data_IF_371556419655
#
_entry.id   IF_371556419655
#
_cell.length_a   1.000
_cell.length_b   1.000
_cell.length_c   1.000
_cell.angle_alpha   90.00
_cell.angle_beta   90.00
_cell.angle_gamma   90.00
#
_symmetry.space_group_name_H-M   'P 1'
#
loop_
_entity.id
_entity.type
_entity.pdbx_description
1 polymer ?
#
# COMPACT_ATOMS: atom_id res chain seq x y z
N UNK A 1 -30.38 55.18 -18.63
CA UNK A 1 -29.03 54.84 -18.33
C UNK A 1 -29.21 53.69 -16.86
N UNK A 2 -28.51 53.14 -16.26
CA UNK A 2 -28.74 52.08 -15.52
C UNK A 2 -29.43 51.25 -16.23
N UNK A 3 -29.23 49.71 -16.11
CA UNK A 3 -28.23 48.96 -15.34
C UNK A 3 -27.75 47.88 -16.07
N UNK A 4 -26.58 47.56 -15.80
CA UNK A 4 -25.77 46.08 -15.41
C UNK A 4 -26.18 45.11 -14.67
N UNK A 5 -26.57 43.53 -15.45
CA UNK A 5 -27.03 42.67 -14.29
C UNK A 5 -26.87 41.11 -15.14
N UNK A 6 -25.84 40.89 -15.74
CA UNK A 6 -25.47 39.44 -16.47
C UNK A 6 -24.51 39.32 -16.55
N UNK A 7 -23.24 39.60 -15.31
CA UNK A 7 -22.11 39.10 -15.65
C UNK A 7 -21.54 38.46 -14.23
N UNK A 8 -22.57 38.51 -13.08
CA UNK A 8 -22.37 37.98 -11.55
C UNK A 8 -22.92 36.53 -11.82
N UNK A 9 -23.83 35.57 -12.09
CA UNK A 9 -24.26 34.48 -11.91
C UNK A 9 -23.07 33.35 -12.35
N UNK A 10 -22.36 33.56 -13.39
CA UNK A 10 -21.49 32.42 -13.70
C UNK A 10 -20.46 32.38 -13.45
N UNK A 11 -19.77 33.73 -12.70
CA UNK A 11 -18.50 33.98 -11.96
C UNK A 11 -18.36 33.32 -10.29
N UNK A 12 -19.80 33.10 -10.01
CA UNK A 12 -19.54 33.00 -8.62
C UNK A 12 -20.25 31.48 -8.93
N UNK A 13 -20.98 30.52 -9.45
CA UNK A 13 -21.03 29.44 -9.59
C UNK A 13 -19.42 28.59 -9.91
N UNK A 14 -18.54 29.56 -10.70
CA UNK A 14 -17.13 28.88 -10.82
C UNK A 14 -16.76 28.97 -10.09
N UNK A 15 -16.07 30.01 -9.18
CA UNK A 15 -16.01 29.97 -8.38
C UNK A 15 -16.50 29.14 -6.62
N UNK A 16 -17.55 28.35 -7.06
CA UNK A 16 -17.80 27.93 -5.58
C UNK A 16 -17.76 26.06 -6.20
N UNK A 17 -18.04 25.99 -7.60
CA UNK A 17 -17.20 24.92 -8.01
C UNK A 17 -15.90 24.78 -8.01
N UNK A 18 -15.02 26.12 -8.07
CA UNK A 18 -13.13 25.76 -7.99
C UNK A 18 -13.13 25.59 -6.75
N UNK A 19 -13.98 25.91 -5.53
CA UNK A 19 -13.66 26.48 -4.21
C UNK A 19 -14.53 24.86 -3.46
N UNK A 20 -15.34 24.61 -3.75
CA UNK A 20 -16.07 22.61 -3.73
C UNK A 20 -14.85 21.96 -3.86
N UNK A 21 -14.10 21.86 -5.53
CA UNK A 21 -13.18 20.97 -6.10
C UNK A 21 -11.77 20.88 -4.84
N UNK A 22 -11.75 22.14 -4.22
CA UNK A 22 -10.62 22.64 -3.50
C UNK A 22 -10.71 21.87 -2.55
N UNK A 23 -12.21 21.74 -1.33
CA UNK A 23 -12.57 20.96 -0.36
C UNK A 23 -12.60 19.74 -0.20
N UNK A 24 -12.51 19.04 -1.79
CA UNK A 24 -12.69 17.56 -1.84
C UNK A 24 -11.61 16.86 -1.96
N UNK A 25 -11.44 15.90 -1.20
CA UNK A 25 -10.50 14.58 -0.94
C UNK A 25 -10.83 13.33 -2.16
N UNK A 26 -10.07 13.26 -3.10
CA UNK A 26 -10.44 12.24 -3.94
C UNK A 26 -10.27 11.12 -3.18
N UNK A 27 -10.76 9.88 -3.92
CA UNK A 27 -11.06 8.78 -3.43
C UNK A 27 -9.95 8.10 -3.09
N UNK A 28 -8.98 7.09 -1.92
CA UNK A 28 -7.82 6.66 -1.39
C UNK A 28 -7.83 5.50 -1.61
N UNK A 29 -7.02 4.96 -2.38
CA UNK A 29 -6.77 3.58 -2.34
C UNK A 29 -5.05 3.45 -1.40
N UNK A 30 -5.70 2.26 -0.43
CA UNK A 30 -4.57 2.15 0.63
C UNK A 30 -4.52 0.62 0.49
N UNK A 31 -3.27 0.19 1.12
CA UNK A 31 -3.28 -1.39 0.34
C UNK A 31 -2.30 -1.74 2.16
N UNK A 32 -2.76 -2.84 2.38
CA UNK A 32 -2.17 -3.38 3.57
C UNK A 32 -1.84 -4.82 3.45
N UNK A 33 -0.76 -5.01 4.05
CA UNK A 33 0.49 -6.76 3.46
C UNK A 33 -0.46 -7.65 4.96
N UNK A 34 -1.05 -8.09 4.69
CA UNK A 34 -1.18 -9.35 6.07
C UNK A 34 -1.34 -10.89 6.09
N UNK A 35 0.34 -10.53 6.42
CA UNK A 35 0.92 -12.38 6.54
C UNK A 35 -0.17 -13.01 7.37
N UNK A 36 -0.29 -14.33 6.53
CA UNK A 36 -1.46 -15.54 7.49
C UNK A 36 -0.41 -16.09 9.28
N UNK A 37 0.90 -16.14 8.64
CA UNK A 37 1.85 -16.95 9.64
C UNK A 37 3.06 -16.62 9.57
N UNK A 38 3.80 -17.21 10.69
CA UNK A 38 5.73 -16.52 11.03
C UNK A 38 6.60 -17.85 10.00
N UNK A 39 7.12 -17.55 9.70
CA UNK A 39 7.47 -18.40 9.05
C UNK A 39 9.10 -18.44 10.24
N UNK A 40 8.94 -20.06 11.03
CA UNK A 40 10.05 -20.52 12.02
C UNK A 40 11.12 -21.22 10.69
N UNK A 41 12.02 -21.60 10.79
CA UNK A 41 12.81 -21.96 10.37
C UNK A 41 13.90 -23.01 11.01
N UNK A 42 13.92 -24.37 11.05
CA UNK A 42 14.81 -24.88 12.23
C UNK A 42 15.74 -25.75 11.59
N UNK A 43 17.18 -25.46 12.39
CA UNK A 43 18.05 -26.51 11.79
C UNK A 43 19.29 -25.56 11.34
N UNK A 44 20.09 -25.95 10.33
CA UNK A 44 21.57 -25.77 10.08
C UNK A 44 20.50 -25.04 8.59
N UNK A 45 20.90 -23.82 7.89
CA UNK A 45 20.38 -22.82 6.56
C UNK A 45 20.96 -23.96 5.95
N UNK A 46 19.49 -24.44 4.65
CA UNK A 46 19.69 -25.06 3.80
C UNK A 46 19.23 -24.47 2.45
N UNK A 47 20.04 -24.44 1.32
CA UNK A 47 19.88 -23.82 -0.02
C UNK A 47 19.15 -24.84 -0.69
N UNK A 48 18.37 -25.76 -0.40
CA UNK A 48 17.54 -26.90 -1.07
C UNK A 48 16.06 -26.63 -0.44
N UNK A 49 16.03 -26.10 0.47
CA UNK A 49 14.76 -26.15 1.25
C UNK A 49 13.98 -24.60 0.46
N UNK A 50 12.80 -24.57 0.72
CA UNK A 50 11.79 -23.34 0.77
C UNK A 50 10.70 -23.17 1.53
N UNK A 51 10.60 -22.12 2.39
CA UNK A 51 9.42 -22.41 2.97
C UNK A 51 8.44 -21.52 2.34
N UNK A 52 6.64 -21.95 3.12
CA UNK A 52 5.50 -21.14 1.98
C UNK A 52 5.55 -19.98 3.43
N UNK A 53 5.57 -18.74 2.58
CA UNK A 53 4.79 -17.77 3.80
C UNK A 53 3.80 -17.46 2.62
N UNK A 54 2.35 -17.48 3.36
CA UNK A 54 0.97 -16.86 2.63
C UNK A 54 0.66 -16.19 3.50
N UNK A 55 -0.46 -15.14 2.80
CA UNK A 55 -1.88 -14.36 3.12
C UNK A 55 -2.33 -13.56 2.18
N UNK A 56 -2.55 -12.38 2.64
CA UNK A 56 -3.23 -11.52 1.96
C UNK A 56 -2.56 -10.06 1.74
N UNK A 57 -2.86 -9.41 0.72
CA UNK A 57 -2.94 -8.10 0.37
C UNK A 57 -4.53 -7.53 0.20
N UNK A 58 -4.66 -6.43 1.39
CA UNK A 58 -6.34 -6.09 1.47
C UNK A 58 -6.11 -4.42 0.63
N UNK A 59 -7.03 -4.79 -0.06
CA UNK A 59 -7.39 -3.34 -0.90
C UNK A 59 -8.47 -2.28 -0.15
N UNK A 60 -8.02 -1.10 -0.19
CA UNK A 60 -8.97 -0.04 0.22
C UNK A 60 -9.03 0.64 -0.13
N UNK A 61 -10.34 0.54 -0.71
CA UNK A 61 -11.08 2.08 -1.22
C UNK A 61 -12.07 3.18 -0.21
N UNK A 62 -11.25 4.61 0.15
CA UNK A 62 -12.08 4.66 1.13
C UNK A 62 -12.27 6.13 -0.19
N UNK A 63 -13.95 6.43 0.72
CA UNK A 63 -14.42 7.40 0.07
C UNK A 63 -14.12 8.93 -0.23
N UNK A 64 -14.41 9.29 -1.36
CA UNK A 64 -13.86 11.12 -0.99
C UNK A 64 -14.49 11.74 0.34
N UNK A 65 -13.93 12.58 0.98
CA UNK A 65 -14.76 13.03 2.01
C UNK A 65 -14.41 14.93 1.44
N UNK A 66 -15.25 15.55 2.19
CA UNK A 66 -15.36 17.39 2.20
C UNK A 66 -15.11 17.39 3.92
N UNK A 67 -14.28 18.56 3.59
CA UNK A 67 -14.51 19.44 5.11
C UNK A 67 -16.05 20.03 5.34
N UNK A 68 -16.38 20.26 4.54
CA UNK A 68 -17.29 21.87 4.31
C UNK A 68 -18.93 20.89 4.58
N UNK A 69 -19.14 19.65 3.83
CA UNK A 69 -20.44 19.49 3.17
C UNK A 69 -20.35 17.39 3.20
N UNK A 70 -21.18 17.24 3.15
CA UNK A 70 -21.23 15.41 2.78
C UNK A 70 -21.24 15.35 0.87
N UNK A 71 -20.29 14.65 0.38
CA UNK A 71 -19.86 14.70 -0.44
C UNK A 71 -20.99 13.94 -1.51
N UNK A 72 -21.53 14.47 -2.65
CA UNK A 72 -22.29 14.10 -3.23
C UNK A 72 -22.53 12.47 -3.95
N UNK A 73 -23.58 11.31 -3.69
CA UNK A 73 -23.34 10.23 -4.31
C UNK A 73 -22.44 10.11 -6.09
N UNK A 74 -21.34 9.00 -5.79
CA UNK A 74 -20.63 9.22 -7.30
C UNK A 74 -20.33 8.01 -6.91
N UNK A 75 -19.90 7.00 -8.23
CA UNK A 75 -19.23 6.32 -8.19
C UNK A 75 -17.83 6.28 -8.84
N UNK A 76 -17.24 5.64 -8.18
CA UNK A 76 -15.72 5.59 -8.47
C UNK A 76 -15.50 4.02 -8.57
N UNK A 77 -14.60 4.45 -9.62
CA UNK A 77 -13.68 2.90 -10.47
C UNK A 77 -12.37 3.12 -10.78
N UNK A 78 -11.76 1.76 -10.20
CA UNK A 78 -10.14 2.15 -10.63
C UNK A 78 -9.90 0.89 -11.20
N UNK A 79 -9.33 1.03 -12.18
CA UNK A 79 -8.64 -0.36 -12.96
C UNK A 79 -6.96 -0.68 -12.56
N UNK A 80 -7.10 -1.53 -11.68
CA UNK A 80 -5.77 -1.78 -10.51
C UNK A 80 -5.47 -2.98 -11.81
N UNK A 81 -4.06 -2.48 -12.37
CA UNK A 81 -3.18 -2.89 -13.66
C UNK A 81 -1.88 -3.71 -12.85
N UNK A 82 -1.55 -3.29 -11.84
CA UNK A 82 -0.52 -4.32 -10.98
C UNK A 82 -0.82 -4.74 -9.41
N UNK A 83 -0.34 -5.68 -8.95
CA UNK A 83 -0.07 -5.51 -7.14
C UNK A 83 1.19 -6.08 -7.43
N UNK A 84 2.18 -5.71 -7.02
CA UNK A 84 3.27 -6.55 -6.88
C UNK A 84 3.69 -6.42 -5.63
N UNK A 85 4.28 -7.53 -4.45
CA UNK A 85 4.25 -8.07 -3.74
C UNK A 85 6.07 -7.88 -3.82
N UNK A 86 6.51 -7.61 -2.39
CA UNK A 86 7.95 -7.79 -2.49
C UNK A 86 8.65 -8.26 -0.81
N UNK A 87 9.34 -9.06 -0.93
CA UNK A 87 9.91 -9.50 0.21
C UNK A 87 11.79 -9.25 0.03
N UNK A 88 12.16 -8.49 1.37
CA UNK A 88 13.43 -8.00 1.41
C UNK A 88 13.97 -8.70 2.88
N UNK A 89 14.98 -8.56 3.06
CA UNK A 89 15.80 -8.73 3.74
C UNK A 89 16.94 -8.29 3.91
N UNK A 90 16.94 -7.87 5.07
CA UNK A 90 18.51 -6.85 5.38
C UNK A 90 19.22 -6.97 6.55
N UNK A 91 20.40 -6.69 6.80
CA UNK A 91 21.31 -7.04 8.00
C UNK A 91 21.72 -5.93 8.00
N UNK A 92 21.95 -4.77 9.40
CA UNK A 92 22.66 -4.24 9.74
C UNK A 92 23.27 -4.16 10.88
N UNK A 93 24.32 -3.39 10.75
CA UNK A 93 25.31 -3.08 12.24
C UNK A 93 25.81 -1.81 12.68
N UNK A 94 26.47 -1.88 13.63
CA UNK A 94 26.65 -0.18 14.52
C UNK A 94 27.86 -0.81 15.36
N UNK A 95 28.86 -0.55 14.65
CA UNK A 95 30.37 -0.40 15.78
C UNK A 95 30.75 0.53 15.66
N UNK A 96 31.72 1.12 17.16
CA UNK A 96 32.61 2.36 17.37
C UNK A 96 33.58 2.02 16.58
N UNK A 97 34.20 0.79 16.01
CA UNK A 97 34.94 1.24 15.08
C UNK A 97 34.76 1.28 13.84
N UNK A 98 33.90 0.62 12.82
CA UNK A 98 33.81 0.52 11.67
C UNK A 98 32.28 1.27 11.49
N UNK A 99 31.83 1.89 12.40
CA UNK A 99 30.52 2.84 12.45
C UNK A 99 29.44 2.06 11.26
N UNK A 100 28.29 2.18 11.33
CA UNK A 100 27.50 1.79 10.85
C UNK A 100 27.58 1.00 9.28
N UNK A 101 27.10 0.01 9.29
CA UNK A 101 26.92 -0.75 7.93
C UNK A 101 25.86 -1.37 7.80
N UNK A 102 25.28 -1.29 6.39
CA UNK A 102 24.05 -2.81 6.04
C UNK A 102 24.00 -3.36 4.63
N UNK A 103 23.96 -4.15 5.32
CA UNK A 103 23.60 -4.87 3.74
C UNK A 103 22.27 -5.78 3.30
N UNK A 104 22.01 -6.16 2.00
CA UNK A 104 20.25 -6.39 1.04
C UNK A 104 20.96 -8.06 1.27
N UNK A 105 20.38 -9.00 2.34
CA UNK A 105 20.50 -10.33 2.12
C UNK A 105 19.77 -10.44 1.05
N UNK A 106 18.16 -10.40 0.94
CA UNK A 106 17.74 -11.02 -0.52
C UNK A 106 16.38 -10.08 -0.82
N UNK A 107 16.40 -9.99 -2.10
CA UNK A 107 14.94 -9.43 -2.71
C UNK A 107 14.58 -10.06 -3.47
N UNK A 108 13.12 -10.44 -3.47
CA UNK A 108 12.16 -11.31 -4.54
C UNK A 108 11.00 -9.77 -4.90
N UNK A 109 10.50 -10.00 -5.96
CA UNK A 109 8.87 -9.33 -6.12
C UNK A 109 8.15 -10.80 -6.89
N UNK A 110 6.92 -10.81 -6.57
CA UNK A 110 5.93 -11.88 -7.04
C UNK A 110 4.31 -10.51 -7.59
N UNK A 111 4.16 -11.12 -8.81
CA UNK A 111 2.99 -10.45 -9.00
C UNK A 111 2.07 -10.84 -8.97
N UNK A 112 1.19 -10.51 -8.28
CA UNK A 112 -0.35 -11.04 -7.94
C UNK A 112 -0.95 -11.16 -8.48
N UNK A 113 -1.35 -10.17 -9.88
CA UNK A 113 -2.31 -10.30 -11.12
C UNK A 113 -2.63 -11.00 -11.99
N UNK A 114 -2.55 -12.34 -11.87
CA UNK A 114 -1.79 -13.39 -13.38
C UNK A 114 -3.09 -13.36 -13.77
N UNK A 115 -4.33 -13.22 -14.00
CA UNK A 115 -5.51 -13.20 -14.55
C UNK A 115 -5.49 -11.51 -15.59
N UNK A 116 -4.85 -10.27 -15.19
CA UNK A 116 -4.81 -9.55 -15.68
C UNK A 116 -4.97 -8.06 -14.93
N UNK A 117 -5.40 -7.13 -15.51
CA UNK A 117 -5.51 -5.58 -14.49
C UNK A 117 -6.96 -6.27 -14.18
N UNK A 118 -7.77 -5.16 -13.02
CA UNK A 118 -9.17 -5.70 -11.89
C UNK A 118 -9.58 -4.50 -11.65
N UNK A 119 -11.16 -4.48 -12.17
CA UNK A 119 -11.75 -3.11 -11.74
C UNK A 119 -11.99 -3.07 -10.23
N UNK A 120 -11.54 -2.03 -9.54
CA UNK A 120 -11.81 -2.21 -7.90
C UNK A 120 -12.86 -0.49 -8.47
N UNK A 121 -14.29 -1.05 -7.48
CA UNK A 121 -14.99 0.44 -7.70
C UNK A 121 -16.17 0.10 -6.40
N UNK A 122 -16.77 1.36 -6.17
CA UNK A 122 -17.93 1.63 -5.40
C UNK A 122 -19.02 2.61 -5.85
N UNK A 123 -20.09 2.45 -5.51
CA UNK A 123 -21.13 3.40 -5.87
C UNK A 123 -21.35 4.00 -4.39
N UNK A 124 -21.08 5.62 -4.03
CA UNK A 124 -21.01 5.85 -2.93
C UNK A 124 -22.14 6.55 -2.47
N UNK A 125 -22.76 6.41 -1.56
CA UNK A 125 -24.37 6.93 -1.33
C UNK A 125 -24.16 7.65 0.37
N UNK A 126 -25.15 8.34 0.80
CA UNK A 126 -25.24 9.04 2.03
C UNK A 126 -25.21 7.95 3.32
N UNK A 127 -25.16 6.10 2.56
CA UNK A 127 -25.84 5.47 3.61
C UNK A 127 -24.20 4.49 3.65
N UNK A 128 -23.33 4.65 2.39
CA UNK A 128 -22.78 3.70 1.86
C UNK A 128 -21.28 4.33 1.97
N UNK A 129 -20.67 4.59 3.60
CA UNK A 129 -19.30 5.32 3.12
C UNK A 129 -18.42 4.32 3.90
N UNK A 130 -18.40 3.02 4.32
CA UNK A 130 -17.48 2.38 4.82
C UNK A 130 -16.63 2.13 3.49
N UNK A 131 -15.41 2.07 3.72
CA UNK A 131 -14.28 2.11 3.41
C UNK A 131 -14.83 0.69 2.12
N UNK A 132 -14.28 -0.01 1.20
CA UNK A 132 -14.66 -0.89 0.67
C UNK A 132 -13.09 -2.03 0.60
N UNK A 133 -13.26 -3.38 0.77
CA UNK A 133 -11.72 -4.37 1.10
C UNK A 133 -11.90 -5.25 -0.21
N UNK A 134 -10.93 -5.49 -0.88
CA UNK A 134 -10.68 -7.00 -1.50
C UNK A 134 -9.62 -7.24 -1.02
N UNK A 135 -9.57 -8.47 -0.93
CA UNK A 135 -8.65 -9.37 -0.12
C UNK A 135 -7.83 -10.08 -1.70
N UNK A 136 -6.43 -9.66 -1.82
CA UNK A 136 -5.39 -10.26 -3.12
C UNK A 136 -5.01 -11.57 -2.08
N UNK A 137 -4.68 -12.94 -1.83
CA UNK A 137 -3.88 -14.10 -1.64
C UNK A 137 -2.33 -13.71 -2.30
N UNK A 138 -1.62 -13.96 -1.61
CA UNK A 138 -0.51 -14.44 -2.19
C UNK A 138 0.27 -15.94 -1.62
N UNK A 139 1.37 -16.36 -2.05
CA UNK A 139 2.00 -17.19 -1.35
C UNK A 139 3.05 -17.45 -1.72
N UNK A 140 4.49 -16.91 -0.96
CA UNK A 140 5.81 -16.42 -1.06
C UNK A 140 6.46 -17.98 -0.82
N UNK A 141 7.70 -18.28 -2.19
CA UNK A 141 8.59 -19.53 -1.43
C UNK A 141 9.63 -18.36 -0.92
N UNK A 142 10.45 -18.52 0.74
CA UNK A 142 11.05 -18.29 1.59
C UNK A 142 12.47 -19.14 1.28
N UNK A 143 13.47 -18.93 0.78
CA UNK A 143 14.37 -19.95 0.94
C UNK A 143 15.29 -20.09 2.18
N UNK A 144 15.32 -21.74 2.64
CA UNK A 144 15.76 -21.71 3.87
C UNK A 144 17.28 -21.81 4.15
N UNK A 145 18.03 -20.91 3.67
CA UNK A 145 19.31 -20.22 3.92
C UNK A 145 19.37 -19.06 4.49
N UNK A 146 18.23 -18.47 4.81
CA UNK A 146 18.19 -16.94 5.58
C UNK A 146 18.48 -17.20 7.00
N UNK A 147 19.26 -16.45 6.99
CA UNK A 147 19.44 -16.04 8.77
C UNK A 147 18.34 -16.00 9.49
N UNK A 148 18.17 -16.09 10.66
CA UNK A 148 17.07 -15.95 11.82
C UNK A 148 16.92 -14.82 12.00
N UNK A 149 15.73 -14.61 12.06
CA UNK A 149 15.73 -12.64 12.40
C UNK A 149 16.35 -12.37 14.10
N UNK A 150 17.24 -11.16 14.24
CA UNK A 150 17.68 -10.80 15.20
C UNK A 150 17.34 -9.58 15.66
N UNK A 151 16.54 -9.04 16.91
CA UNK A 151 16.61 -7.49 16.92
C UNK A 151 18.26 -7.69 18.55
N UNK A 152 19.19 -6.94 17.76
CA UNK A 152 20.56 -6.73 18.85
C UNK A 152 19.84 -5.52 19.14
N UNK A 153 19.65 -5.31 20.54
CA UNK A 153 19.95 -4.18 21.28
C UNK A 153 21.22 -2.89 20.91
N UNK A 154 21.20 -2.45 20.48
CA UNK A 154 21.80 -0.90 20.59
C UNK A 154 22.99 -0.59 21.78
N UNK A 155 24.21 -1.06 22.14
CA UNK A 155 24.84 -1.37 23.14
C UNK A 155 25.02 -2.07 24.07
N UNK A 156 24.84 -3.28 23.72
CA UNK A 156 25.76 -4.20 24.68
C UNK A 156 26.93 -4.67 24.38
N UNK A 157 27.91 -4.11 24.72
CA UNK A 157 29.39 -3.76 24.23
C UNK A 157 30.19 -5.04 24.09
N UNK A 158 29.12 -6.37 24.44
CA UNK A 158 29.69 -8.03 24.96
C UNK A 158 29.40 -8.91 23.31
N UNK A 159 28.23 -8.15 22.28
CA UNK A 159 27.79 -8.62 21.17
C UNK A 159 27.73 -7.82 19.73
N UNK A 160 28.79 -7.61 19.05
CA UNK A 160 28.75 -7.22 17.87
C UNK A 160 28.12 -7.61 16.84
N UNK A 161 26.87 -8.66 16.93
CA UNK A 161 26.22 -9.11 16.19
C UNK A 161 25.31 -8.67 15.46
N UNK A 162 25.04 -8.51 13.88
CA UNK A 162 24.34 -7.51 13.07
C UNK A 162 23.03 -8.13 13.06
N UNK A 163 22.13 -6.96 13.75
CA UNK A 163 20.36 -7.00 13.45
C UNK A 163 20.35 -7.84 12.13
N UNK A 164 19.63 -8.13 11.83
CA UNK A 164 18.26 -9.34 10.42
C UNK A 164 17.38 -8.78 11.03
N UNK A 165 16.77 -8.54 9.67
CA UNK A 165 14.96 -7.90 9.62
C UNK A 165 14.58 -8.24 8.31
N UNK A 166 13.45 -8.62 8.47
CA UNK A 166 12.57 -9.27 6.80
C UNK A 166 11.32 -8.27 6.85
N UNK A 167 10.85 -7.49 5.86
CA UNK A 167 9.47 -7.68 5.44
C UNK A 167 9.27 -7.70 4.51
N UNK A 168 7.91 -7.47 4.41
CA UNK A 168 6.78 -7.58 3.47
C UNK A 168 6.30 -6.09 2.56
N UNK A 169 6.45 -5.35 1.43
CA UNK A 169 6.00 -4.65 1.00
C UNK A 169 5.06 -4.39 -0.10
N UNK A 170 3.81 -4.18 -0.49
CA UNK A 170 2.96 -4.46 -1.39
C UNK A 170 2.78 -2.63 -2.59
N UNK A 171 3.19 -2.69 -3.77
CA UNK A 171 3.06 -1.71 -4.42
C UNK A 171 1.63 -2.29 -5.70
N UNK A 172 0.61 -1.49 -6.04
CA UNK A 172 -0.20 -0.85 -6.66
C UNK A 172 -0.05 -0.21 -7.78
N UNK A 173 0.13 -0.24 -9.23
CA UNK A 173 -0.45 0.61 -10.24
C UNK A 173 -1.52 0.46 -10.51
N UNK A 174 -3.07 1.70 -10.71
CA UNK A 174 -4.22 1.43 -10.85
C UNK A 174 -4.37 3.21 -11.55
N UNK A 175 -5.25 3.18 -12.21
CA UNK A 175 -6.03 4.28 -13.20
C UNK A 175 -7.33 4.54 -12.64
N UNK A 176 -8.12 5.66 -12.77
CA UNK A 176 -9.35 5.97 -12.74
C UNK A 176 -10.17 5.86 -14.02
N UNK A 177 -10.89 4.74 -13.76
CA UNK A 177 -12.29 4.74 -15.26
C UNK A 177 -12.79 5.57 -15.57
N UNK A 178 -12.98 6.43 -16.18
CA UNK A 178 -14.34 7.75 -16.81
C UNK A 178 -15.48 7.06 -16.61
N UNK A 179 -16.46 7.15 -15.62
CA UNK A 179 -17.95 6.55 -16.32
C UNK A 179 -18.22 6.95 -17.65
N UNK A 180 -18.46 5.50 -18.42
CA UNK A 180 -19.35 6.21 -19.75
C UNK A 180 -18.10 5.51 -20.57
N UNK A 181 -17.27 4.68 -20.85
CA UNK A 181 -16.33 4.04 -21.67
C UNK A 181 -17.18 3.11 -22.26
#
# INVERSE_FOLDING_TARGET
MLHDAFLSTSFYQSLKQTVSDMALTPCKLDLDVLPLDSVDMYGEPDKHSAYSLSGHVEIKLTPPTSLLYDPPASEERLLLESLVLTFEGQSELLTPETGYGACRLVQFSQELLQEGPVEVGHFWDENLRDPQRWLITFNIAVPGWLPPSCSTSFGDGVLEEPEVSYRLSAKATYRDMKPGS
#
